data_IF_466595566667
#
_entry.id   IF_466595566667
#
_cell.length_a   1.000
_cell.length_b   1.000
_cell.length_c   1.000
_cell.angle_alpha   90.00
_cell.angle_beta   90.00
_cell.angle_gamma   90.00
#
_symmetry.space_group_name_H-M   'P 1'
#
loop_
_entity.id
_entity.type
_entity.pdbx_description
1 polymer ?
#
# COMPACT_ATOMS: atom_id res chain seq x y z
N UNK A 1 -16.04 -24.08 -47.57
CA UNK A 1 -15.29 -22.64 -47.54
C UNK A 1 -15.46 -22.17 -46.14
N UNK A 2 -16.90 -21.63 -45.89
CA UNK A 2 -17.62 -20.83 -44.56
C UNK A 2 -17.00 -21.92 -43.34
N UNK A 3 -17.08 -22.65 -43.06
CA UNK A 3 -16.59 -23.55 -42.24
C UNK A 3 -15.12 -23.23 -41.81
N UNK A 4 -14.45 -23.56 -42.80
CA UNK A 4 -12.92 -23.60 -42.82
C UNK A 4 -12.72 -21.85 -41.65
N UNK A 5 -12.82 -20.85 -42.32
CA UNK A 5 -12.28 -19.36 -41.82
C UNK A 5 -13.28 -19.27 -40.12
N UNK A 6 -14.69 -19.99 -39.71
CA UNK A 6 -14.70 -19.90 -38.14
C UNK A 6 -13.66 -20.68 -37.33
N UNK A 7 -12.91 -21.59 -37.88
CA UNK A 7 -11.97 -22.10 -36.90
C UNK A 7 -10.49 -21.79 -36.63
N UNK A 8 -10.55 -20.95 -37.81
CA UNK A 8 -9.05 -19.78 -37.56
C UNK A 8 -9.26 -18.83 -37.30
N UNK A 9 -10.49 -17.73 -36.80
CA UNK A 9 -10.37 -17.08 -35.65
C UNK A 9 -10.68 -17.17 -34.45
N UNK A 10 -11.39 -18.59 -34.13
CA UNK A 10 -11.41 -19.37 -32.70
C UNK A 10 -9.81 -19.76 -32.43
N UNK A 11 -9.01 -20.02 -33.19
CA UNK A 11 -7.92 -19.98 -32.46
C UNK A 11 -6.54 -18.55 -32.13
N UNK A 12 -6.65 -18.16 -33.03
CA UNK A 12 -6.21 -16.33 -33.41
C UNK A 12 -6.54 -15.93 -32.09
N UNK A 13 -7.53 -16.39 -31.19
CA UNK A 13 -8.55 -15.35 -30.08
C UNK A 13 -8.34 -15.63 -28.45
N UNK A 14 -7.54 -16.93 -28.85
CA UNK A 14 -7.26 -18.32 -28.05
C UNK A 14 -6.09 -17.72 -27.34
N UNK A 15 -4.53 -17.05 -28.22
CA UNK A 15 -3.36 -17.40 -28.52
C UNK A 15 -2.89 -15.73 -27.92
N UNK A 16 -3.62 -14.91 -27.45
CA UNK A 16 -3.30 -13.53 -26.47
C UNK A 16 -3.63 -13.35 -25.42
N UNK A 17 -4.47 -14.81 -24.64
CA UNK A 17 -3.81 -14.88 -22.92
C UNK A 17 -3.16 -15.46 -22.32
N UNK A 18 -1.98 -15.16 -22.48
CA UNK A 18 -0.57 -14.65 -22.11
C UNK A 18 -1.13 -14.80 -20.33
N UNK A 19 -1.02 -15.97 -19.24
CA UNK A 19 -1.52 -16.28 -18.01
C UNK A 19 -1.48 -14.76 -17.23
N UNK A 20 -1.67 -13.85 -17.33
CA UNK A 20 -1.49 -12.40 -16.42
C UNK A 20 -1.07 -12.83 -14.61
N UNK A 21 -1.80 -14.12 -14.39
CA UNK A 21 -1.36 -14.58 -12.91
C UNK A 21 0.09 -15.41 -13.29
N UNK A 22 0.40 -15.66 -14.49
CA UNK A 22 1.83 -15.94 -14.76
C UNK A 22 3.21 -14.94 -14.15
N UNK A 23 2.82 -13.41 -14.88
CA UNK A 23 4.00 -12.72 -14.48
C UNK A 23 3.33 -11.89 -13.45
N UNK A 24 2.56 -11.97 -12.50
CA UNK A 24 2.95 -11.42 -11.13
C UNK A 24 3.48 -12.37 -10.02
N UNK A 25 3.52 -13.48 -10.75
CA UNK A 25 4.16 -14.44 -9.26
C UNK A 25 5.11 -14.69 -9.56
N UNK A 26 6.13 -14.21 -11.17
CA UNK A 26 7.18 -14.10 -11.47
C UNK A 26 7.85 -13.23 -10.83
N UNK A 27 7.29 -11.66 -10.83
CA UNK A 27 7.31 -10.93 -10.39
C UNK A 27 7.97 -10.76 -8.46
N UNK A 28 7.25 -11.11 -7.94
CA UNK A 28 7.30 -11.55 -6.45
C UNK A 28 8.68 -12.25 -6.41
N UNK A 29 8.81 -13.25 -7.02
CA UNK A 29 10.12 -14.08 -7.03
C UNK A 29 10.83 -13.67 -7.04
N UNK A 30 11.13 -13.03 -8.43
CA UNK A 30 12.71 -12.31 -9.00
C UNK A 30 12.76 -10.88 -8.54
N UNK A 31 11.94 -10.21 -7.79
CA UNK A 31 11.98 -9.05 -7.12
C UNK A 31 12.92 -8.06 -8.37
N UNK A 32 12.19 -7.72 -9.75
CA UNK A 32 12.85 -7.17 -10.67
C UNK A 32 11.78 -6.18 -11.18
N UNK A 33 10.57 -6.21 -10.63
CA UNK A 33 9.38 -5.32 -11.60
C UNK A 33 9.84 -3.73 -10.87
N UNK A 34 9.19 -3.44 -12.22
CA UNK A 34 9.28 -1.79 -12.59
C UNK A 34 7.92 -1.03 -12.08
N UNK A 35 7.70 0.11 -11.61
CA UNK A 35 6.65 0.94 -11.68
C UNK A 35 5.81 0.67 -12.59
N UNK A 36 6.52 0.70 -13.97
CA UNK A 36 5.27 0.61 -15.46
C UNK A 36 4.99 -0.62 -15.02
N UNK A 37 5.53 -1.68 -14.87
CA UNK A 37 5.01 -3.44 -14.89
C UNK A 37 4.13 -3.65 -13.78
N UNK A 38 3.80 -3.18 -12.69
CA UNK A 38 3.22 -2.87 -12.26
C UNK A 38 1.70 -1.80 -11.89
N UNK A 39 2.16 -1.19 -13.07
CA UNK A 39 1.28 0.18 -13.61
C UNK A 39 0.49 -0.78 -14.50
N UNK A 40 0.86 -1.76 -14.89
CA UNK A 40 -0.25 -2.27 -15.94
C UNK A 40 -0.79 -4.08 -15.59
N UNK A 41 -1.15 -4.24 -14.15
CA UNK A 41 -1.55 -4.93 -12.78
C UNK A 41 -2.78 -4.31 -13.32
N UNK A 42 -3.64 -5.45 -12.90
CA UNK A 42 -4.99 -4.89 -12.67
C UNK A 42 -4.78 -5.08 -10.92
N UNK A 43 -5.86 -4.31 -9.94
CA UNK A 43 -5.94 -3.90 -8.42
C UNK A 43 -6.04 -5.48 -8.10
N UNK A 44 -6.45 -6.50 -8.60
CA UNK A 44 -6.52 -8.07 -8.12
C UNK A 44 -4.90 -8.59 -8.24
N UNK A 45 -4.46 -8.15 -9.60
CA UNK A 45 -3.02 -8.89 -9.45
C UNK A 45 -2.13 -8.25 -8.41
N UNK A 46 -1.98 -6.44 -8.50
CA UNK A 46 -1.48 -6.34 -7.04
C UNK A 46 -1.85 -6.57 -5.80
N UNK A 47 -3.03 -6.51 -5.58
CA UNK A 47 -3.17 -7.50 -4.51
C UNK A 47 -2.81 -8.97 -4.32
N UNK A 48 -2.49 -9.98 -4.90
CA UNK A 48 -1.98 -11.01 -4.99
C UNK A 48 -0.03 -10.91 -5.05
N UNK A 49 0.21 -9.67 -5.60
CA UNK A 49 1.71 -9.46 -5.67
C UNK A 49 1.73 -9.21 -4.31
N UNK A 50 1.59 -8.28 -3.44
CA UNK A 50 1.76 -7.66 -2.20
C UNK A 50 1.63 -8.82 -1.31
N UNK A 51 0.50 -9.70 -1.40
CA UNK A 51 0.08 -10.93 -0.77
C UNK A 51 2.00 -12.04 -0.70
N UNK A 52 2.43 -11.66 -2.25
CA UNK A 52 3.38 -13.08 -2.61
C UNK A 52 4.58 -12.78 -2.26
N UNK A 53 5.12 -11.31 -2.15
CA UNK A 53 5.62 -10.40 -1.87
C UNK A 53 6.14 -10.66 0.22
N UNK A 54 5.07 -11.00 0.58
CA UNK A 54 4.58 -11.00 1.85
C UNK A 54 4.77 -12.40 2.71
N UNK A 55 4.61 -13.47 1.78
CA UNK A 55 4.38 -14.85 2.32
C UNK A 55 5.92 -15.81 1.84
N UNK A 56 6.37 -14.44 0.62
CA UNK A 56 7.68 -15.25 0.27
C UNK A 56 8.80 -14.29 0.61
N UNK A 57 9.49 -13.58 0.24
CA UNK A 57 10.67 -12.87 0.23
C UNK A 57 10.66 -11.89 1.61
N UNK A 58 9.65 -11.36 1.82
CA UNK A 58 9.77 -10.58 3.19
C UNK A 58 9.99 -11.42 4.30
N UNK A 59 9.13 -12.55 4.50
CA UNK A 59 9.18 -13.90 5.08
C UNK A 59 10.40 -13.89 5.39
N UNK A 60 11.29 -14.46 4.46
CA UNK A 60 13.09 -15.13 4.42
C UNK A 60 13.77 -13.83 5.05
N UNK A 61 13.33 -12.80 5.00
CA UNK A 61 14.31 -11.92 5.35
C UNK A 61 14.17 -11.81 7.48
N UNK A 62 12.87 -11.67 7.75
CA UNK A 62 12.49 -11.68 9.17
C UNK A 62 11.99 -12.82 10.03
N UNK A 63 12.56 -13.22 10.55
CA UNK A 63 11.99 -14.76 11.49
C UNK A 63 10.99 -14.52 11.87
N UNK A 64 9.98 -15.43 11.40
CA UNK A 64 8.63 -15.15 12.13
C UNK A 64 7.85 -13.65 11.44
N UNK A 65 7.86 -13.58 10.36
CA UNK A 65 7.59 -12.95 9.69
C UNK A 65 6.14 -12.62 9.86
N UNK A 66 5.03 -11.82 10.32
CA UNK A 66 3.46 -11.33 10.43
C UNK A 66 3.77 -10.20 9.01
N UNK A 67 2.40 -10.76 8.34
CA UNK A 67 2.30 -9.56 7.17
C UNK A 67 1.95 -8.37 7.65
N UNK A 68 2.96 -7.64 7.06
CA UNK A 68 3.46 -6.04 7.33
C UNK A 68 2.85 -4.80 6.27
N UNK A 69 1.83 -5.53 5.22
CA UNK A 69 1.59 -4.58 4.43
C UNK A 69 -0.05 -4.76 4.45
N UNK A 70 -0.48 -5.22 5.23
CA UNK A 70 -2.49 -5.46 5.68
C UNK A 70 -3.29 -4.16 5.39
N UNK A 71 -2.65 -3.01 5.76
CA UNK A 71 -2.86 -2.17 5.27
C UNK A 71 -3.19 -1.46 3.97
N UNK A 72 -1.96 -1.17 2.79
CA UNK A 72 -1.99 -2.06 1.64
C UNK A 72 -3.25 -2.57 0.93
N UNK A 73 -2.80 -4.02 1.44
CA UNK A 73 -4.17 -4.82 1.23
C UNK A 73 -5.31 -4.25 1.06
N UNK A 74 -5.82 -3.24 2.58
CA UNK A 74 -6.73 -2.45 2.46
C UNK A 74 -7.27 -1.65 2.00
N UNK A 75 -6.18 -0.90 1.14
CA UNK A 75 -6.11 0.24 0.08
C UNK A 75 -6.54 -0.58 -1.11
N UNK A 76 -6.20 -1.15 -1.48
CA UNK A 76 -6.05 -1.96 -2.69
C UNK A 76 -7.99 -2.83 -2.95
N UNK A 77 -7.67 -3.39 -1.81
CA UNK A 77 -9.39 -3.50 -1.83
C UNK A 77 -10.51 -2.78 -2.19
N UNK A 78 -10.41 -1.21 -1.13
CA UNK A 78 -10.88 -0.05 -1.30
C UNK A 78 -11.12 0.58 -3.20
N UNK A 79 -9.70 0.35 -3.71
CA UNK A 79 -9.53 0.86 -5.34
C UNK A 79 -10.93 -0.26 -5.53
N UNK A 80 -10.28 -1.80 -5.42
CA UNK A 80 -11.00 -2.77 -6.43
C UNK A 80 -12.89 -2.21 -6.16
N UNK A 81 -13.30 -2.06 -4.85
CA UNK A 81 -14.62 -1.83 -4.36
C UNK A 81 -15.40 -0.53 -5.35
N UNK A 82 -14.06 0.37 -5.64
CA UNK A 82 -14.61 1.73 -6.15
C UNK A 82 -13.63 2.03 -7.54
N UNK A 83 -13.64 0.85 -8.31
CA UNK A 83 -13.34 0.71 -9.83
C UNK A 83 -12.01 1.79 -9.57
N UNK A 84 -11.10 2.21 -8.96
CA UNK A 84 -9.93 2.68 -9.05
C UNK A 84 -8.50 2.02 -9.58
N UNK A 85 -8.16 3.00 -10.00
CA UNK A 85 -6.20 2.05 -10.55
C UNK A 85 -6.23 1.63 -11.55
N UNK A 86 -7.29 1.76 -12.65
CA UNK A 86 -7.06 1.24 -14.34
C UNK A 86 -5.97 1.77 -14.52
N UNK A 87 -4.76 0.54 -15.44
CA UNK A 87 -3.55 0.84 -15.81
C UNK A 87 -3.63 2.49 -16.61
N UNK A 88 -2.51 3.26 -16.03
CA UNK A 88 -1.91 4.45 -16.69
C UNK A 88 -2.90 5.53 -16.02
N UNK A 89 -3.75 5.55 -15.00
CA UNK A 89 -4.51 6.46 -14.29
C UNK A 89 -3.57 6.99 -13.43
N UNK A 90 -3.80 8.03 -12.81
CA UNK A 90 -3.12 8.67 -11.61
C UNK A 90 -3.17 7.59 -10.57
N UNK A 91 -4.20 7.24 -9.80
CA UNK A 91 -3.69 6.31 -9.27
C UNK A 91 -3.53 5.04 -9.29
N UNK A 92 -3.35 4.52 -10.56
CA UNK A 92 -2.44 3.11 -10.82
C UNK A 92 -0.98 3.29 -10.94
N UNK A 93 -0.28 4.34 -11.42
CA UNK A 93 0.89 5.38 -11.02
C UNK A 93 1.62 5.32 -9.39
N UNK A 94 0.64 5.72 -8.74
CA UNK A 94 1.34 6.39 -7.66
C UNK A 94 1.17 5.05 -6.77
N UNK A 95 0.32 4.12 -6.51
CA UNK A 95 -0.04 2.70 -6.32
C UNK A 95 1.38 1.75 -6.73
N UNK A 96 1.24 1.96 -7.98
CA UNK A 96 2.42 1.26 -8.68
C UNK A 96 3.83 1.80 -7.97
N UNK A 97 4.41 3.07 -7.72
CA UNK A 97 5.44 3.54 -7.10
C UNK A 97 5.32 3.09 -5.54
N UNK A 98 4.25 2.70 -5.06
CA UNK A 98 4.24 2.44 -3.05
C UNK A 98 4.82 0.78 -3.53
N UNK A 99 4.47 -0.16 -4.16
CA UNK A 99 4.31 -1.17 -4.19
C UNK A 99 6.07 -1.84 -4.79
N UNK A 100 6.63 -0.96 -5.83
CA UNK A 100 7.39 -1.22 -6.82
C UNK A 100 8.64 -0.70 -5.25
N UNK A 101 8.35 0.40 -4.14
CA UNK A 101 9.41 0.52 -3.37
C UNK A 101 9.26 -0.37 -2.40
N UNK A 102 8.20 -1.43 -2.28
CA UNK A 102 8.77 -2.30 -1.46
C UNK A 102 8.71 -3.55 -1.48
N UNK A 103 8.96 -3.86 -3.46
CA UNK A 103 9.63 -4.92 -3.77
C UNK A 103 11.06 -4.40 -3.64
N UNK A 104 11.62 -3.56 -4.34
CA UNK A 104 12.63 -2.87 -4.22
C UNK A 104 13.61 -2.86 -3.12
N UNK A 105 12.83 -2.66 -1.95
CA UNK A 105 13.07 -2.44 -0.53
C UNK A 105 13.47 -4.06 0.20
N UNK A 106 12.71 -5.60 -0.33
CA UNK A 106 13.00 -6.34 -0.23
C UNK A 106 14.09 -7.22 -0.73
N UNK A 107 14.49 -6.62 -1.75
CA UNK A 107 15.22 -7.33 -2.75
C UNK A 107 16.82 -6.11 -2.03
N UNK A 108 17.12 -5.34 -1.93
CA UNK A 108 17.74 -4.55 -1.47
C UNK A 108 17.98 -5.03 0.36
N UNK A 109 17.10 -5.64 0.89
CA UNK A 109 16.94 -5.98 2.28
C UNK A 109 17.71 -7.76 2.50
N UNK A 110 17.61 -8.19 1.35
CA UNK A 110 17.93 -9.51 1.06
C UNK A 110 19.36 -9.16 0.55
N UNK A 111 20.18 -8.31 0.05
CA UNK A 111 21.51 -8.21 -0.74
C UNK A 111 20.97 -8.71 -2.14
N UNK A 112 19.97 -9.14 -2.57
CA UNK A 112 20.02 -9.62 -4.38
C UNK A 112 20.30 -8.67 -5.13
N UNK A 113 20.16 -7.46 -4.97
CA UNK A 113 20.15 -6.34 -5.51
C UNK A 113 20.83 -5.05 -4.78
N UNK A 114 21.42 -3.74 -5.55
CA UNK A 114 21.60 -2.35 -5.27
C UNK A 114 20.78 -1.37 -5.84
N UNK A 115 19.97 -2.06 -6.89
CA UNK A 115 18.97 -1.02 -8.14
C UNK A 115 17.96 -0.65 -6.65
N UNK A 116 17.64 0.57 -6.60
CA UNK A 116 16.64 1.00 -6.51
C UNK A 116 14.99 1.65 -7.56
N UNK A 117 15.83 1.30 -8.96
CA UNK A 117 14.94 1.88 -9.79
C UNK A 117 14.64 3.66 -10.04
N UNK A 118 15.45 4.28 -8.70
CA UNK A 118 15.30 5.41 -8.31
C UNK A 118 13.74 5.80 -7.46
N UNK A 119 13.36 4.59 -7.14
CA UNK A 119 12.59 5.22 -6.13
C UNK A 119 13.09 5.45 -4.70
N UNK A 120 12.70 6.49 -4.35
CA UNK A 120 13.36 6.97 -3.06
C UNK A 120 12.74 5.73 -1.48
N UNK A 121 12.22 5.53 -1.91
CA UNK A 121 11.37 4.81 -0.30
C UNK A 121 12.21 3.20 -0.86
N UNK A 122 12.51 2.57 -1.66
CA UNK A 122 13.07 1.04 -1.72
C UNK A 122 13.91 1.32 -0.75
N UNK A 123 15.06 2.10 -0.25
CA UNK A 123 16.14 2.11 0.58
C UNK A 123 15.53 2.31 2.28
N UNK A 124 14.26 3.22 2.36
CA UNK A 124 13.29 3.27 3.71
C UNK A 124 12.99 2.05 3.93
N UNK A 125 12.67 1.05 2.83
CA UNK A 125 11.45 -0.13 3.00
C UNK A 125 12.85 -1.23 3.46
N UNK A 126 13.74 -1.38 2.73
CA UNK A 126 14.93 -1.66 3.51
C UNK A 126 15.42 -1.79 5.01
N UNK A 127 15.95 -0.77 4.71
CA UNK A 127 16.25 -0.26 6.63
C UNK A 127 14.94 -0.89 7.55
N UNK A 128 13.71 -0.07 7.03
CA UNK A 128 12.81 -0.61 8.10
C UNK A 128 12.92 -2.68 8.36
N UNK A 129 12.69 -3.16 6.83
CA UNK A 129 12.79 -4.83 7.50
C UNK A 129 14.26 -5.27 7.76
N UNK A 130 15.29 -4.68 7.58
CA UNK A 130 16.32 -4.81 8.35
C UNK A 130 16.47 -4.34 9.76
N UNK A 131 15.98 -3.33 10.03
CA UNK A 131 15.69 -3.00 11.64
C UNK A 131 14.69 -4.23 12.31
N UNK A 132 13.39 -4.28 11.54
CA UNK A 132 12.93 -5.82 11.59
C UNK A 132 13.33 -6.66 12.30
N UNK A 133 14.18 -6.89 11.39
CA UNK A 133 14.76 -8.40 11.95
C UNK A 133 15.82 -8.45 12.94
N UNK A 134 16.45 -7.34 12.89
CA UNK A 134 17.55 -7.01 14.30
C UNK A 134 16.73 -6.89 15.36
N UNK A 135 15.32 -6.61 15.84
CA UNK A 135 14.43 -6.74 16.83
C UNK A 135 14.38 -4.85 17.34
N UNK A 136 14.81 -3.67 16.59
CA UNK A 136 15.11 -2.52 16.26
C UNK A 136 14.05 -1.79 16.41
N UNK A 137 13.07 -2.70 15.93
CA UNK A 137 11.16 -2.24 15.78
C UNK A 137 10.35 -2.73 16.38
N UNK A 138 11.15 -2.53 18.19
CA UNK A 138 10.17 -3.32 19.08
C UNK A 138 8.79 -2.08 19.33
N UNK A 139 9.62 -0.81 19.60
CA UNK A 139 8.56 0.06 20.04
C UNK A 139 7.73 0.43 19.00
N UNK A 140 6.32 0.45 18.83
CA UNK A 140 5.55 0.57 18.14
C UNK A 140 5.76 2.39 17.31
N UNK A 141 6.05 3.69 18.09
CA UNK A 141 6.40 4.85 17.21
C UNK A 141 7.45 4.65 16.49
N UNK A 142 8.24 3.49 17.16
CA UNK A 142 9.93 3.89 16.32
C UNK A 142 9.53 2.79 15.14
N UNK A 143 8.65 2.15 15.35
CA UNK A 143 8.35 1.26 14.06
C UNK A 143 7.27 1.71 12.88
N UNK A 144 6.18 2.86 13.61
CA UNK A 144 5.10 3.30 12.63
C UNK A 144 6.04 4.72 11.71
N UNK A 145 6.72 5.12 12.76
CA UNK A 145 7.79 6.34 11.82
C UNK A 145 8.31 5.53 10.76
N UNK A 146 9.23 4.70 10.89
CA UNK A 146 9.77 3.68 10.06
C UNK A 146 9.18 3.83 8.60
N UNK A 147 8.03 2.95 9.22
CA UNK A 147 6.88 2.68 7.91
C UNK A 147 6.46 3.62 7.58
N UNK A 148 6.04 4.53 7.79
CA UNK A 148 5.21 5.91 7.20
C UNK A 148 6.40 6.82 6.51
N UNK A 149 7.52 6.82 6.97
CA UNK A 149 8.43 7.60 6.22
C UNK A 149 8.96 6.61 4.30
N UNK A 150 8.62 5.24 4.91
CA UNK A 150 9.16 4.71 3.36
C UNK A 150 7.57 3.93 2.64
N UNK A 151 6.67 4.62 2.81
CA UNK A 151 4.93 4.40 2.26
C UNK A 151 5.55 5.95 1.79
N UNK A 152 5.64 6.57 2.82
CA UNK A 152 5.54 8.54 1.97
C UNK A 152 6.56 8.61 0.81
N UNK A 153 7.37 7.96 0.85
CA UNK A 153 8.48 8.71 -0.11
C UNK A 153 8.51 7.59 -1.41
N UNK A 154 7.74 6.58 -1.17
CA UNK A 154 6.82 5.23 -2.16
C UNK A 154 6.31 6.52 -2.69
N UNK A 155 5.10 7.10 -2.09
CA UNK A 155 3.84 7.43 -2.86
C UNK A 155 3.74 8.59 -3.63
N UNK A 156 5.01 9.78 -2.68
CA UNK A 156 5.64 10.70 -3.53
C UNK A 156 6.13 10.78 -4.59
N UNK A 157 7.04 9.33 -5.21
CA UNK A 157 7.58 8.88 -5.61
C UNK A 157 6.86 8.85 -6.99
N UNK A 158 5.36 8.24 -7.05
CA UNK A 158 4.59 7.30 -7.73
C UNK A 158 3.68 8.70 -7.91
N UNK A 159 3.21 9.53 -7.33
CA UNK A 159 3.16 11.00 -7.79
C UNK A 159 4.14 11.66 -8.76
N UNK A 160 5.07 11.78 -8.98
CA UNK A 160 5.92 12.23 -9.31
C UNK A 160 6.13 11.33 -11.26
N UNK A 161 5.64 10.75 -10.79
CA UNK A 161 5.75 9.39 -11.98
C UNK A 161 4.61 9.74 -12.86
N UNK A 162 3.77 10.07 -12.10
CA UNK A 162 2.18 9.93 -12.70
C UNK A 162 1.95 11.58 -13.18
N UNK A 163 2.74 12.78 -12.67
CA UNK A 163 2.68 13.80 -13.38
C UNK A 163 3.98 14.49 -14.10
N UNK A 164 5.03 13.77 -13.37
CA UNK A 164 6.05 14.48 -14.22
C UNK A 164 7.11 13.55 -15.66
N UNK A 165 6.69 12.42 -15.56
CA UNK A 165 7.02 11.59 -16.53
C UNK A 165 5.47 10.94 -17.14
N UNK A 166 4.78 11.04 -16.83
CA UNK A 166 2.95 10.31 -17.62
C UNK A 166 2.22 11.70 -17.99
N UNK A 167 2.88 12.75 -17.65
CA UNK A 167 1.47 13.99 -17.89
C UNK A 167 0.15 14.09 -17.12
N UNK A 168 0.14 12.11 -16.48
CA UNK A 168 -1.32 12.27 -15.69
C UNK A 168 -1.22 13.18 -13.99
N UNK A 169 -2.48 14.31 -14.32
CA UNK A 169 -2.86 14.79 -12.83
C UNK A 169 -3.71 14.14 -12.32
N UNK A 170 -4.01 14.14 -10.83
CA UNK A 170 -5.02 14.13 -9.59
C UNK A 170 -6.16 14.81 -10.54
N UNK A 171 -7.34 14.22 -10.43
CA UNK A 171 -8.80 14.83 -10.19
C UNK A 171 -8.61 15.57 -9.09
N UNK A 172 -9.75 16.61 -8.75
CA UNK A 172 -9.65 16.91 -7.79
C UNK A 172 -10.29 16.05 -6.51
N UNK A 173 -10.90 14.93 -6.58
CA UNK A 173 -11.06 13.96 -5.71
C UNK A 173 -9.93 13.24 -5.51
N UNK A 174 -9.18 12.75 -6.40
CA UNK A 174 -7.84 12.01 -5.66
C UNK A 174 -7.12 12.83 -5.60
N UNK A 175 -6.89 14.22 -5.78
CA UNK A 175 -6.00 14.92 -4.76
C UNK A 175 -6.75 15.36 -3.32
N UNK A 176 -7.46 15.42 -2.99
CA UNK A 176 -8.24 15.07 -1.66
C UNK A 176 -7.83 13.86 -0.99
N UNK A 177 -8.23 12.83 -1.81
CA UNK A 177 -7.93 11.41 -1.17
C UNK A 177 -6.45 11.15 -0.92
N UNK A 178 -5.54 11.71 -1.28
CA UNK A 178 -4.14 11.95 -1.21
C UNK A 178 -3.65 12.93 -0.70
N UNK A 179 -4.31 13.73 0.00
CA UNK A 179 -4.27 14.99 0.87
C UNK A 179 -5.16 13.84 2.32
N UNK A 180 -5.88 12.97 2.55
CA UNK A 180 -6.11 12.50 3.73
C UNK A 180 -4.58 11.23 4.02
N UNK A 181 -4.43 10.78 2.89
CA UNK A 181 -3.37 9.59 2.89
C UNK A 181 -2.23 10.07 3.40
N UNK A 182 -1.77 11.60 3.51
CA UNK A 182 -0.61 12.26 3.94
C UNK A 182 -1.17 12.40 5.64
N UNK A 183 -2.40 12.91 5.82
CA UNK A 183 -2.71 13.25 7.41
C UNK A 183 -2.06 11.54 8.23
N UNK A 184 -3.18 10.46 7.48
CA UNK A 184 -2.82 9.16 7.95
C UNK A 184 -1.13 8.83 8.26
N UNK A 185 -0.27 9.35 7.53
CA UNK A 185 0.77 9.07 7.22
C UNK A 185 1.43 9.84 8.50
N UNK A 186 1.10 11.10 8.67
CA UNK A 186 1.22 11.66 9.46
C UNK A 186 1.41 11.37 11.01
N UNK A 187 -0.18 11.42 11.36
CA UNK A 187 -0.77 10.43 12.53
C UNK A 187 0.11 9.02 12.38
N UNK A 188 0.37 8.47 11.66
CA UNK A 188 1.30 7.11 12.08
C UNK A 188 2.75 7.60 12.73
N UNK A 189 3.75 8.82 12.10
CA UNK A 189 4.85 9.22 12.54
C UNK A 189 5.12 9.69 13.94
N UNK A 190 3.90 10.72 14.12
CA UNK A 190 3.65 11.12 14.86
C UNK A 190 2.96 10.77 16.32
N UNK A 191 2.81 9.77 16.42
CA UNK A 191 2.54 8.40 17.73
C UNK A 191 3.20 8.40 19.01
N UNK A 192 2.69 9.42 19.96
CA UNK A 192 3.06 9.84 20.99
C UNK A 192 3.91 8.34 21.63
N UNK A 193 5.45 8.55 21.73
CA UNK A 193 6.35 8.28 22.59
C UNK A 193 5.68 7.39 23.95
N UNK A 194 4.63 8.40 24.58
CA UNK A 194 4.44 8.06 25.80
C UNK A 194 3.06 6.59 25.86
N UNK A 195 2.46 7.00 25.00
CA UNK A 195 1.88 4.99 24.38
C UNK A 195 2.06 4.31 24.41
N UNK A 196 3.83 4.22 24.50
CA UNK A 196 4.74 2.94 23.83
C UNK A 196 4.80 2.82 25.82
N UNK A 197 4.82 3.35 26.79
CA UNK A 197 4.86 3.07 27.98
C UNK A 197 3.66 2.57 28.52
N UNK A 198 2.60 2.91 27.91
CA UNK A 198 1.49 1.99 28.53
C UNK A 198 0.92 0.74 27.71
N UNK A 199 1.90 0.40 26.61
CA UNK A 199 1.41 -1.08 25.48
C UNK A 199 2.58 -1.76 25.94
N UNK A 200 2.24 -3.30 26.99
CA UNK A 200 2.69 -4.11 27.03
C UNK A 200 3.45 -4.83 25.50
N UNK A 201 4.20 -5.00 25.15
CA UNK A 201 5.05 -5.65 24.08
C UNK A 201 4.67 -7.35 23.83
N UNK A 202 4.06 -7.79 22.37
CA UNK A 202 3.59 -8.93 22.83
C UNK A 202 4.50 -9.78 21.36
N UNK A 203 5.39 -10.23 21.55
CA UNK A 203 6.29 -10.73 20.36
C UNK A 203 7.28 -10.19 20.05
N UNK A 204 7.76 -10.78 18.80
CA UNK A 204 8.49 -9.42 17.59
C UNK A 204 7.48 -8.59 16.82
N UNK A 205 6.87 -7.64 17.52
CA UNK A 205 6.09 -6.90 16.31
C UNK A 205 4.95 -7.16 16.68
N UNK A 206 4.40 -7.55 17.35
CA UNK A 206 2.84 -7.69 18.05
C UNK A 206 2.69 -6.56 18.80
N UNK A 207 1.73 -5.67 18.88
CA UNK A 207 1.50 -4.79 19.59
C UNK A 207 -0.27 -4.75 19.97
N UNK A 208 -0.55 -5.24 21.38
CA UNK A 208 -1.55 -5.10 21.79
C UNK A 208 -2.52 -4.07 21.79
N UNK A 209 -3.34 -3.67 20.58
CA UNK A 209 -4.60 -3.09 20.40
C UNK A 209 -5.09 -2.50 21.40
N UNK A 210 -4.78 -1.26 22.11
CA UNK A 210 -5.29 -0.52 23.23
C UNK A 210 -6.16 0.42 23.45
N UNK A 211 -5.85 1.22 22.08
CA UNK A 211 -6.37 2.67 21.96
C UNK A 211 -6.65 2.63 20.11
N UNK A 212 -8.15 3.24 20.04
CA UNK A 212 -8.28 3.43 18.88
C UNK A 212 -7.48 4.24 17.61
N UNK A 213 -6.59 5.14 18.33
CA UNK A 213 -4.97 5.23 17.37
C UNK A 213 -4.05 4.14 17.04
N UNK A 214 -4.09 3.08 18.43
CA UNK A 214 -3.31 2.26 17.75
C UNK A 214 -3.74 0.99 16.74
N UNK A 215 -5.31 1.12 16.84
CA UNK A 215 -6.26 0.08 15.84
C UNK A 215 -6.17 0.88 14.32
N UNK A 216 -6.44 2.10 14.58
CA UNK A 216 -6.59 2.75 13.23
C UNK A 216 -5.20 3.02 12.54
N UNK A 217 -3.59 3.29 13.00
CA UNK A 217 -2.60 2.65 12.29
C UNK A 217 -2.07 1.54 12.68
N UNK A 218 -2.68 0.52 12.57
CA UNK A 218 -2.07 -1.08 12.82
C UNK A 218 -1.60 -1.28 10.88
N UNK A 219 -0.57 -1.28 10.81
CA UNK A 219 -0.40 -1.38 9.41
C UNK A 219 -0.31 -3.06 8.98
N UNK A 220 -0.73 -4.01 10.37
CA UNK A 220 -0.65 -5.51 9.98
C UNK A 220 -2.17 -5.90 9.95
N UNK A 221 -3.58 -4.52 10.27
CA UNK A 221 -5.03 -4.95 9.50
C UNK A 221 -5.20 -4.55 9.17
N UNK A 222 -5.95 -4.82 7.95
CA UNK A 222 -6.66 -4.23 6.69
C UNK A 222 -7.53 -3.79 6.81
N UNK A 223 -8.44 -3.85 7.49
CA UNK A 223 -9.71 -2.96 8.22
C UNK A 223 -9.89 -1.80 8.30
N UNK A 224 -9.06 -0.95 8.98
CA UNK A 224 -8.90 0.20 9.00
C UNK A 224 -8.45 1.19 7.72
N UNK A 225 -7.55 0.49 7.15
CA UNK A 225 -7.17 1.33 6.49
C UNK A 225 -8.15 1.00 4.49
N UNK A 226 -9.27 -0.04 4.78
CA UNK A 226 -10.03 -0.31 4.00
C UNK A 226 -11.54 0.39 4.18
N UNK A 227 -11.96 0.37 5.53
CA UNK A 227 -13.20 1.00 6.00
C UNK A 227 -12.37 2.80 5.92
N UNK A 228 -11.80 3.42 6.60
CA UNK A 228 -10.82 5.06 6.54
C UNK A 228 -10.78 5.10 5.16
N UNK A 229 -10.43 5.01 3.95
CA UNK A 229 -10.02 5.07 2.28
C UNK A 229 -11.70 5.29 1.97
N UNK A 230 -12.55 4.09 2.14
CA UNK A 230 -13.84 4.33 1.78
C UNK A 230 -14.42 5.80 2.08
N UNK A 231 -14.18 6.08 3.45
CA UNK A 231 -14.36 7.16 4.09
C UNK A 231 -14.36 8.29 3.89
N UNK A 232 -12.50 8.29 3.38
CA UNK A 232 -11.79 9.99 3.18
C UNK A 232 -12.55 10.01 1.47
N UNK A 233 -13.08 8.64 0.53
CA UNK A 233 -13.14 9.00 -0.67
C UNK A 233 -14.41 9.96 -0.41
N UNK A 234 -15.40 9.37 -0.21
CA UNK A 234 -16.72 9.72 0.05
C UNK A 234 -16.75 11.42 0.35
N UNK A 235 -15.96 11.69 1.96
CA UNK A 235 -15.64 13.58 2.03
C UNK A 235 -14.89 13.73 0.92
N UNK A 236 -13.84 13.18 0.21
CA UNK A 236 -13.18 13.85 -0.95
C UNK A 236 -14.04 13.50 -2.03
N UNK A 237 -15.21 13.03 -2.00
CA UNK A 237 -16.41 13.62 -3.25
C UNK A 237 -17.31 14.45 -2.85
N UNK A 238 -17.81 14.68 -1.50
CA UNK A 238 -18.82 15.61 -0.93
C UNK A 238 -18.69 16.91 -0.82
N UNK A 239 -16.44 17.42 -0.53
CA UNK A 239 -16.40 18.40 -0.15
C UNK A 239 -16.31 19.78 -1.13
N UNK A 240 -17.31 21.05 -0.84
CA UNK A 240 -17.22 22.22 -1.94
C UNK A 240 -16.04 22.33 -2.34
N UNK A 241 -15.45 22.98 -3.51
CA UNK A 241 -14.77 23.48 -3.62
C UNK A 241 -14.28 24.79 -2.97
N UNK A 242 -13.55 25.07 -1.98
CA UNK A 242 -12.94 25.96 -1.00
C UNK A 242 -13.38 25.40 0.27
N UNK A 243 -13.98 24.52 0.50
CA UNK A 243 -14.29 23.45 2.07
C UNK A 243 -12.39 23.49 2.23
N UNK A 244 -12.09 24.14 3.80
CA UNK A 244 -11.01 23.67 4.66
C UNK A 244 -11.50 22.61 5.35
N UNK A 245 -11.76 21.49 5.15
CA UNK A 245 -12.30 20.28 6.14
C UNK A 245 -11.16 20.44 7.84
N UNK A 246 -11.50 20.64 8.52
CA UNK A 246 -9.92 21.09 9.41
C UNK A 246 -9.99 19.17 10.08
N UNK A 247 -8.78 19.20 9.95
CA UNK A 247 -7.56 17.76 10.10
C UNK A 247 -8.43 17.30 11.69
N UNK A 248 -9.03 17.96 12.27
CA UNK A 248 -9.92 17.83 13.74
C UNK A 248 -11.14 17.03 13.54
N UNK A 249 -12.22 18.00 12.52
CA UNK A 249 -12.84 17.14 12.57
C UNK A 249 -13.20 16.49 11.29
N UNK A 250 -12.00 15.73 10.58
CA UNK A 250 -12.09 14.55 9.56
C UNK A 250 -11.95 13.64 10.76
N UNK A 251 -10.95 13.61 11.59
CA UNK A 251 -10.35 12.85 12.36
C UNK A 251 -11.70 12.32 13.74
N UNK A 252 -12.71 13.21 13.95
CA UNK A 252 -13.39 13.38 14.58
C UNK A 252 -14.72 12.43 14.08
N UNK A 253 -14.96 12.65 12.49
CA UNK A 253 -15.94 12.00 11.49
C UNK A 253 -15.28 10.24 11.62
N UNK A 254 -14.07 10.15 11.52
CA UNK A 254 -13.57 9.40 11.10
C UNK A 254 -13.09 8.01 12.79
N UNK A 255 -13.34 8.67 13.85
CA UNK A 255 -13.08 7.56 14.77
C UNK A 255 -14.90 7.85 15.08
N UNK A 256 -15.54 8.19 15.20
CA UNK A 256 -16.97 8.05 15.67
C UNK A 256 -17.44 6.98 14.27
N UNK A 257 -17.41 6.69 12.86
CA UNK A 257 -17.63 6.19 12.08
C UNK A 257 -16.97 4.77 12.15
N UNK A 258 -15.87 4.58 12.74
CA UNK A 258 -14.85 3.66 12.51
C UNK A 258 -15.06 2.98 14.08
N UNK A 259 -15.62 3.74 15.18
CA UNK A 259 -15.66 2.75 16.30
C UNK A 259 -16.49 1.42 16.75
N UNK A 260 -17.26 1.28 15.75
CA UNK A 260 -18.14 0.31 15.28
C UNK A 260 -17.22 -1.24 15.28
N UNK A 261 -15.57 -0.93 14.34
CA UNK A 261 -15.34 -1.74 13.64
C UNK A 261 -13.81 -1.66 14.99
N UNK A 262 -13.91 -1.11 15.94
CA UNK A 262 -12.62 -0.95 16.82
C UNK A 262 -13.36 -1.23 18.10
N UNK A 263 -14.40 -1.31 18.52
CA UNK A 263 -14.99 -1.99 19.54
C UNK A 263 -16.21 -2.82 19.55
N UNK A 264 -15.40 -4.48 18.79
CA UNK A 264 -16.09 -5.56 18.83
C UNK A 264 -17.03 -6.10 20.03
N UNK A 265 -17.95 -6.41 20.13
CA UNK A 265 -18.77 -6.76 20.96
C UNK A 265 -18.31 -7.81 22.02
#
# INVERSE_FOLDING_TARGET
>A
MRAAFATLLACLLCLTAAPATAATTTCANTLTCTAEDINGMTIAQRLAFVRALSAGPAADIVPGYAPRWRNIEGVLRFFADRELGEPGTWVSYVDAGILEGIERGIALARGDSTDTFGNPGASLWASYLTRLRDGRLSLRSVHDRAWSEAEQASTEYGVALAERVHGVAATPVEERFYQFSEFYRWTLRNRPMLLDLLTPPVGPGDQRQLTFLDWFTDVTNDVPAHRGSHLAYDLAEFDVPGGTLNFLALFAAYADALAEDYLPA
#
